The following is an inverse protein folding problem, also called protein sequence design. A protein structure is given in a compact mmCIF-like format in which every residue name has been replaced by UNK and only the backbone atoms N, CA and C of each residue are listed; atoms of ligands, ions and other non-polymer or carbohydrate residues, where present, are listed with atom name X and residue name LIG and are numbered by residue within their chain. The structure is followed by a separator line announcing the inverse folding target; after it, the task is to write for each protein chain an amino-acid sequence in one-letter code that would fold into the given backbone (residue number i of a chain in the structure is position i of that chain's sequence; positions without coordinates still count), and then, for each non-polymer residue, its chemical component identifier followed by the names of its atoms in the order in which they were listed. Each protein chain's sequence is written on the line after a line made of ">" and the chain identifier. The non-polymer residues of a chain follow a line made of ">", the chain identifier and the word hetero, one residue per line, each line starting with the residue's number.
data_IF_246621743794
#
_entry.id   IF_246621743794
#
_cell.length_a   1.000
_cell.length_b   1.000
_cell.length_c   1.000
_cell.angle_alpha   90.00
_cell.angle_beta   90.00
_cell.angle_gamma   90.00
#
_symmetry.space_group_name_H-M   'P 1'
#
loop_
_entity.id
_entity.type
_entity.pdbx_description
1 polymer ?
#
# COMPACT_ATOMS: atom_id res chain seq x y z
N UNK A 1 35.06 -6.28 -14.93
CA UNK A 1 35.27 -7.13 -15.51
C UNK A 1 36.06 -8.00 -15.01
N UNK A 2 35.85 -8.95 -13.57
CA UNK A 2 36.41 -9.53 -12.60
C UNK A 2 35.33 -10.92 -13.36
N UNK A 3 35.97 -12.33 -13.41
CA UNK A 3 35.36 -13.27 -13.79
C UNK A 3 34.77 -13.73 -12.52
N UNK A 4 33.32 -13.62 -12.75
CA UNK A 4 32.19 -14.31 -11.61
C UNK A 4 32.59 -16.13 -12.04
N UNK A 5 32.68 -17.08 -10.32
CA UNK A 5 33.12 -17.77 -10.07
C UNK A 5 32.37 -18.90 -10.87
N UNK A 6 31.15 -18.67 -11.25
CA UNK A 6 29.79 -19.26 -12.00
C UNK A 6 30.57 -19.27 -13.55
N UNK A 7 30.98 -18.11 -14.51
CA UNK A 7 31.44 -18.65 -15.41
C UNK A 7 33.06 -19.12 -15.46
N UNK A 8 34.00 -19.13 -14.51
CA UNK A 8 34.86 -20.13 -14.27
C UNK A 8 34.31 -21.49 -14.02
N UNK A 9 33.56 -21.74 -13.28
CA UNK A 9 32.53 -23.21 -13.48
C UNK A 9 32.18 -23.71 -14.85
N UNK A 10 31.51 -22.95 -15.09
CA UNK A 10 31.15 -22.88 -16.93
C UNK A 10 32.40 -23.59 -17.90
N UNK A 11 33.24 -22.22 -17.66
CA UNK A 11 34.27 -22.20 -18.71
C UNK A 11 35.37 -24.21 -18.59
N UNK A 12 35.78 -24.39 -17.26
CA UNK A 12 36.24 -25.24 -17.03
C UNK A 12 35.55 -26.65 -17.26
N UNK A 13 34.09 -27.04 -17.44
CA UNK A 13 33.35 -27.97 -17.71
C UNK A 13 33.12 -28.00 -19.08
N UNK A 14 32.91 -26.57 -19.94
CA UNK A 14 32.44 -26.80 -21.11
C UNK A 14 34.14 -27.25 -21.97
N UNK A 15 35.54 -26.85 -21.71
CA UNK A 15 36.57 -26.58 -22.51
C UNK A 15 37.14 -27.86 -22.72
N UNK A 16 37.26 -28.31 -23.72
CA UNK A 16 38.67 -29.41 -23.52
C UNK A 16 40.01 -29.38 -23.21
N UNK A 17 40.06 -30.15 -22.13
CA UNK A 17 41.62 -30.62 -21.08
C UNK A 17 43.14 -30.05 -22.23
N UNK A 18 42.78 -29.64 -23.66
CA UNK A 18 44.05 -29.26 -24.54
C UNK A 18 44.15 -27.70 -24.45
N UNK A 19 44.58 -27.34 -23.67
CA UNK A 19 44.27 -25.45 -23.29
C UNK A 19 45.25 -25.29 -24.30
N UNK A 20 46.00 -25.21 -25.26
CA UNK A 20 47.19 -25.11 -26.15
C UNK A 20 46.57 -24.59 -27.55
N UNK A 21 45.52 -25.80 -27.82
CA UNK A 21 44.71 -25.56 -29.25
C UNK A 21 43.17 -24.90 -29.51
N UNK A 22 42.45 -24.61 -27.89
CA UNK A 22 40.91 -24.13 -28.00
C UNK A 22 41.52 -22.62 -28.27
N UNK A 23 40.74 -21.62 -28.94
CA UNK A 23 40.42 -20.57 -29.31
C UNK A 23 39.36 -20.16 -28.79
N UNK A 24 39.10 -19.14 -27.78
CA UNK A 24 37.96 -18.99 -26.98
C UNK A 24 37.90 -17.01 -28.12
N UNK A 25 36.29 -17.20 -28.05
CA UNK A 25 35.91 -15.71 -28.75
C UNK A 25 35.23 -15.34 -28.05
N UNK A 26 35.49 -13.75 -26.63
CA UNK A 26 35.51 -12.95 -25.95
C UNK A 26 34.96 -11.73 -26.83
N UNK A 27 33.29 -10.83 -25.91
CA UNK A 27 33.29 -9.46 -26.36
C UNK A 27 34.11 -8.37 -26.29
N UNK A 28 34.18 -8.70 -24.40
CA UNK A 28 34.99 -7.32 -23.73
C UNK A 28 36.64 -8.41 -23.77
N UNK A 29 37.72 -7.08 -24.19
CA UNK A 29 38.83 -7.68 -24.13
C UNK A 29 39.30 -7.59 -22.63
N UNK A 30 38.62 -6.90 -21.29
CA UNK A 30 39.35 -6.95 -20.23
C UNK A 30 38.38 -8.53 -19.88
N UNK A 31 37.42 -9.10 -20.12
CA UNK A 31 36.88 -10.25 -19.73
C UNK A 31 38.26 -11.10 -20.37
N UNK A 32 38.60 -11.09 -21.61
CA UNK A 32 39.69 -11.65 -22.85
C UNK A 32 40.91 -12.43 -21.55
N UNK A 33 41.02 -10.99 -21.02
CA UNK A 33 42.49 -10.79 -20.10
C UNK A 33 42.14 -11.47 -18.91
N UNK A 34 41.52 -11.22 -18.79
CA UNK A 34 41.23 -11.61 -16.75
C UNK A 34 40.90 -13.65 -17.24
N UNK A 35 40.55 -14.44 -18.14
CA UNK A 35 40.52 -15.94 -18.24
C UNK A 35 41.95 -15.89 -19.14
N UNK A 36 42.68 -15.05 -19.78
CA UNK A 36 43.95 -15.44 -20.35
C UNK A 36 45.19 -15.59 -18.96
N UNK A 37 44.72 -14.93 -17.75
CA UNK A 37 45.12 -14.76 -16.67
C UNK A 37 44.98 -15.98 -15.85
N UNK A 38 43.51 -16.10 -15.47
CA UNK A 38 43.14 -17.18 -14.40
C UNK A 38 43.26 -18.88 -15.54
N UNK A 39 42.65 -19.13 -16.72
CA UNK A 39 42.25 -20.09 -17.10
C UNK A 39 43.77 -20.53 -17.91
N UNK A 40 44.18 -19.49 -18.48
CA UNK A 40 45.53 -20.04 -19.53
C UNK A 40 45.06 -20.15 -20.98
N UNK A 41 43.65 -19.40 -21.53
CA UNK A 41 43.02 -20.11 -22.39
C UNK A 41 43.40 -18.81 -23.93
N UNK A 42 43.44 -19.31 -24.70
CA UNK A 42 43.75 -17.83 -26.32
C UNK A 42 42.48 -16.92 -26.19
N UNK A 43 42.30 -16.26 -25.77
CA UNK A 43 41.12 -15.44 -25.91
C UNK A 43 41.31 -14.42 -27.64
N UNK A 44 40.27 -14.61 -28.33
CA UNK A 44 40.71 -13.80 -29.96
C UNK A 44 39.20 -12.76 -29.68
N UNK A 45 39.72 -11.20 -29.22
CA UNK A 45 38.94 -10.13 -29.52
C UNK A 45 38.54 -9.71 -30.85
N UNK A 46 37.38 -9.32 -31.77
CA UNK A 46 37.32 -8.59 -32.78
C UNK A 46 37.20 -9.54 -34.06
N UNK A 47 37.25 -8.49 -35.40
CA UNK A 47 36.94 -9.38 -36.33
C UNK A 47 35.82 -9.85 -36.55
N UNK A 48 35.92 -11.48 -37.19
CA UNK A 48 35.17 -12.33 -37.27
C UNK A 48 34.13 -12.87 -35.99
N UNK A 49 35.32 -12.96 -34.34
CA UNK A 49 34.26 -13.11 -33.76
C UNK A 49 33.25 -12.43 -33.25
N UNK A 50 33.47 -10.60 -33.59
CA UNK A 50 32.15 -9.67 -33.11
C UNK A 50 31.07 -9.87 -34.33
N UNK A 51 31.28 -10.60 -35.89
CA UNK A 51 30.56 -10.77 -36.63
C UNK A 51 29.84 -12.27 -35.66
N UNK A 52 30.37 -13.11 -35.65
CA UNK A 52 29.60 -14.48 -35.16
C UNK A 52 28.61 -14.04 -33.69
N UNK A 53 29.17 -13.26 -32.84
CA UNK A 53 28.49 -12.79 -31.40
C UNK A 53 27.32 -11.88 -31.89
N UNK A 54 27.34 -11.32 -33.44
CA UNK A 54 26.59 -10.35 -33.39
C UNK A 54 25.04 -11.19 -33.99
N UNK A 55 25.12 -12.32 -34.95
CA UNK A 55 24.77 -13.42 -35.45
C UNK A 55 24.11 -14.15 -34.17
N UNK A 56 25.00 -14.58 -33.35
CA UNK A 56 24.44 -15.13 -32.36
C UNK A 56 23.24 -14.22 -31.36
N UNK A 57 23.70 -13.41 -31.35
CA UNK A 57 22.38 -12.36 -30.42
C UNK A 57 21.47 -12.36 -31.47
N UNK A 58 21.22 -11.96 -32.66
CA UNK A 58 20.06 -12.27 -33.79
C UNK A 58 19.30 -13.46 -33.31
N UNK A 59 19.74 -14.69 -33.21
CA UNK A 59 19.07 -15.62 -33.60
C UNK A 59 18.98 -16.26 -31.95
N UNK A 60 19.55 -15.43 -30.72
CA UNK A 60 18.90 -16.45 -29.60
C UNK A 60 18.43 -16.69 -28.80
N UNK A 61 17.22 -16.64 -29.58
CA UNK A 61 15.80 -16.76 -29.09
C UNK A 61 15.30 -18.07 -29.66
N UNK A 62 16.20 -18.63 -30.84
CA UNK A 62 16.17 -19.74 -31.63
C UNK A 62 16.92 -21.01 -31.27
N UNK A 63 18.37 -20.58 -30.67
CA UNK A 63 19.56 -21.44 -30.51
C UNK A 63 19.30 -21.70 -29.12
N UNK A 64 18.73 -20.93 -28.45
CA UNK A 64 18.31 -21.96 -27.17
C UNK A 64 16.82 -22.85 -26.93
N UNK A 65 17.08 -23.81 -26.47
CA UNK A 65 15.86 -24.44 -26.53
C UNK A 65 15.13 -24.06 -25.12
N UNK A 66 14.02 -23.77 -25.23
CA UNK A 66 13.40 -23.42 -24.11
C UNK A 66 12.83 -21.32 -24.08
N UNK A 67 13.92 -21.23 -24.22
CA UNK A 67 13.83 -19.39 -24.16
C UNK A 67 12.78 -18.77 -25.38
N UNK A 68 12.02 -18.48 -25.00
CA UNK A 68 10.89 -18.05 -25.78
C UNK A 68 11.09 -16.03 -26.21
N UNK A 69 10.88 -15.61 -27.13
CA UNK A 69 11.35 -14.19 -27.43
C UNK A 69 10.48 -12.82 -26.35
N UNK A 70 9.55 -13.80 -25.35
CA UNK A 70 8.93 -12.94 -24.73
C UNK A 70 9.51 -13.38 -23.47
N UNK A 71 10.14 -14.37 -23.06
CA UNK A 71 10.91 -14.54 -21.75
C UNK A 71 12.01 -13.78 -21.69
N UNK A 72 12.73 -14.09 -22.61
CA UNK A 72 14.02 -13.51 -23.04
C UNK A 72 13.65 -11.89 -22.39
N UNK A 73 12.84 -11.31 -22.73
CA UNK A 73 12.31 -9.98 -23.04
C UNK A 73 11.97 -9.45 -21.54
N UNK A 74 11.09 -10.27 -20.73
CA UNK A 74 10.86 -10.44 -19.54
C UNK A 74 12.21 -10.12 -18.70
N UNK A 75 13.02 -11.18 -19.04
CA UNK A 75 14.28 -11.51 -17.98
C UNK A 75 14.67 -9.98 -18.21
N UNK A 76 15.47 -9.30 -19.47
CA UNK A 76 16.30 -8.45 -20.21
C UNK A 76 15.97 -7.00 -19.21
N UNK A 77 13.85 -6.72 -19.10
CA UNK A 77 13.89 -5.93 -18.16
C UNK A 77 14.27 -6.25 -16.98
N UNK A 78 13.75 -7.62 -16.17
CA UNK A 78 14.02 -7.25 -14.58
C UNK A 78 15.48 -7.01 -14.30
N UNK A 79 16.36 -7.58 -15.40
CA UNK A 79 18.25 -7.46 -14.93
C UNK A 79 18.70 -6.35 -15.30
N UNK A 80 17.59 -5.14 -16.05
CA UNK A 80 18.11 -3.78 -16.66
C UNK A 80 17.77 -3.27 -15.13
N UNK A 81 16.10 -3.66 -14.85
CA UNK A 81 15.83 -3.11 -13.16
C UNK A 81 16.83 -2.89 -12.29
N UNK A 82 17.34 -4.21 -12.16
CA UNK A 82 17.76 -5.18 -11.00
C UNK A 82 19.51 -3.95 -11.23
N UNK A 83 20.12 -4.26 -12.11
CA UNK A 83 21.66 -3.59 -12.45
C UNK A 83 21.13 -2.22 -11.93
N UNK A 84 20.34 -1.04 -12.90
CA UNK A 84 20.25 0.19 -12.30
C UNK A 84 19.91 0.68 -11.96
N UNK A 85 18.93 -0.27 -10.19
CA UNK A 85 18.67 0.11 -9.00
C UNK A 85 19.66 0.05 -8.17
N UNK A 86 20.94 -0.98 -8.31
CA UNK A 86 21.85 -1.65 -7.34
C UNK A 86 22.98 -0.30 -7.69
N UNK A 87 23.30 0.08 -8.98
CA UNK A 87 23.91 0.96 -9.44
C UNK A 87 23.62 2.59 -9.12
N UNK A 88 22.52 2.71 -8.82
CA UNK A 88 21.52 3.96 -8.63
C UNK A 88 21.92 4.25 -7.03
N UNK A 89 21.90 2.98 -6.40
CA UNK A 89 21.69 2.65 -4.91
C UNK A 89 20.17 3.33 -4.68
N UNK A 90 19.16 3.11 -5.65
CA UNK A 90 18.03 3.33 -5.92
C UNK A 90 17.12 3.13 -4.34
N UNK A 91 17.32 3.73 -3.35
CA UNK A 91 16.52 3.74 -2.05
C UNK A 91 15.33 3.11 -2.35
N UNK A 92 14.90 1.62 -1.52
CA UNK A 92 13.91 0.86 -2.28
C UNK A 92 12.90 1.57 -0.99
N UNK A 93 13.53 2.45 -0.34
CA UNK A 93 12.69 3.22 0.66
C UNK A 93 12.29 4.56 0.69
N UNK A 94 11.77 4.81 -0.82
CA UNK A 94 11.00 6.11 -1.51
C UNK A 94 9.94 5.91 -1.06
N UNK A 95 9.54 6.61 0.36
CA UNK A 95 8.37 6.47 1.20
C UNK A 95 7.86 7.40 1.00
N UNK A 96 8.01 8.56 -0.07
CA UNK A 96 7.52 9.61 -0.67
C UNK A 96 5.96 8.99 -1.26
N UNK A 97 5.43 7.49 -1.84
CA UNK A 97 4.94 7.37 -2.50
C UNK A 97 3.83 6.91 -1.41
N UNK A 98 4.03 6.34 -0.62
CA UNK A 98 3.44 5.83 0.06
C UNK A 98 2.75 7.01 1.27
N UNK A 99 3.38 7.95 1.63
CA UNK A 99 2.54 9.13 1.97
C UNK A 99 1.69 10.26 0.77
N UNK A 100 2.19 9.98 -0.28
CA UNK A 100 1.09 10.50 -0.98
C UNK A 100 -0.32 9.61 -1.33
N UNK A 101 -0.11 8.28 -1.60
CA UNK A 101 -1.07 7.48 -1.67
C UNK A 101 -2.00 7.82 -0.17
N UNK A 102 -1.06 7.81 1.15
CA UNK A 102 -1.65 8.04 2.40
C UNK A 102 -2.89 9.17 2.63
N UNK A 103 -1.93 10.65 2.21
CA UNK A 103 -3.07 11.81 2.21
C UNK A 103 -4.50 11.46 1.29
N UNK A 104 -4.13 11.28 0.08
CA UNK A 104 -5.04 10.94 -1.00
C UNK A 104 -6.14 10.11 -0.24
N UNK A 105 -5.76 8.82 0.06
CA UNK A 105 -6.68 8.22 0.92
C UNK A 105 -7.58 8.45 1.95
N UNK A 106 -6.58 9.33 2.98
CA UNK A 106 -7.25 10.17 3.99
C UNK A 106 -8.24 11.00 3.69
N UNK A 107 -7.89 12.11 2.28
CA UNK A 107 -9.18 12.98 1.70
C UNK A 107 -10.32 12.14 1.76
N UNK A 108 -10.08 11.21 1.32
CA UNK A 108 -11.17 10.29 0.31
C UNK A 108 -12.23 9.65 1.44
N UNK A 109 -11.12 8.98 3.18
CA UNK A 109 -12.29 9.21 3.72
C UNK A 109 -12.45 9.72 4.35
N UNK A 110 -12.23 10.98 4.84
CA UNK A 110 -12.98 12.56 5.21
C UNK A 110 -14.37 12.23 4.53
N UNK A 111 -14.61 12.61 3.32
CA UNK A 111 -15.79 12.65 2.32
C UNK A 111 -16.70 11.28 2.39
N UNK A 112 -16.09 10.12 2.36
CA UNK A 112 -17.08 8.92 2.81
C UNK A 112 -17.18 8.88 4.17
N UNK A 113 -17.06 9.20 5.19
CA UNK A 113 -16.88 9.14 7.02
C UNK A 113 -18.34 10.19 6.56
N UNK A 114 -18.31 11.52 6.36
CA UNK A 114 -19.61 12.22 6.22
C UNK A 114 -20.56 11.81 5.45
N UNK A 115 -20.43 11.16 4.26
CA UNK A 115 -21.37 10.99 3.44
C UNK A 115 -22.09 9.77 4.73
N UNK A 116 -21.52 8.59 5.03
CA UNK A 116 -21.97 7.04 5.35
C UNK A 116 -22.54 8.05 6.67
N UNK A 117 -21.86 9.05 7.80
CA UNK A 117 -22.48 9.43 8.63
C UNK A 117 -24.12 10.16 8.60
N UNK A 118 -24.26 10.69 7.04
CA UNK A 118 -25.03 11.42 6.65
C UNK A 118 -26.15 10.54 6.55
N UNK A 119 -25.60 8.89 5.88
CA UNK A 119 -26.89 8.20 5.16
C UNK A 119 -27.21 7.35 6.51
N UNK A 120 -26.43 7.20 7.89
CA UNK A 120 -26.68 6.86 9.11
C UNK A 120 -27.91 7.80 9.74
N UNK A 121 -27.94 8.94 9.57
CA UNK A 121 -28.67 10.23 10.30
C UNK A 121 -30.16 9.78 9.13
N UNK A 122 -29.91 9.67 8.33
CA UNK A 122 -31.27 9.70 7.61
C UNK A 122 -32.79 8.51 7.95
N UNK A 123 -30.97 7.23 8.10
CA UNK A 123 -31.88 5.80 7.72
C UNK A 123 -32.33 5.46 9.33
N UNK A 124 -31.48 6.31 10.38
CA UNK A 124 -31.77 5.90 12.23
C UNK A 124 -32.95 7.32 12.37
N UNK A 125 -33.02 8.43 11.39
CA UNK A 125 -34.31 9.25 11.62
C UNK A 125 -35.57 9.03 11.43
N UNK A 126 -35.77 8.50 10.50
CA UNK A 126 -36.96 7.65 10.73
C UNK A 126 -37.68 7.02 11.35
N UNK A 127 -36.89 6.77 12.45
CA UNK A 127 -37.21 5.83 13.47
C UNK A 127 -37.08 6.94 14.99
N UNK A 128 -35.91 7.87 15.11
CA UNK A 128 -35.90 8.65 15.71
C UNK A 128 -35.62 9.54 15.24
N UNK A 129 -36.82 10.70 15.06
CA UNK A 129 -35.79 12.03 14.08
C UNK A 129 -35.25 13.08 15.26
N UNK A 130 -35.80 13.13 16.74
CA UNK A 130 -35.26 13.68 17.75
C UNK A 130 -34.02 14.23 17.99
N UNK A 131 -33.26 12.81 17.55
CA UNK A 131 -31.68 12.73 17.87
C UNK A 131 -30.94 13.44 16.77
N UNK A 132 -31.66 13.61 15.96
CA UNK A 132 -30.42 14.79 14.80
C UNK A 132 -30.84 16.33 15.31
N UNK A 133 -31.69 16.54 16.14
CA UNK A 133 -31.80 17.67 16.44
C UNK A 133 -30.53 18.23 18.09
N UNK A 134 -30.39 17.07 18.55
CA UNK A 134 -29.88 16.95 19.80
C UNK A 134 -28.14 16.89 19.82
N UNK A 135 -28.23 15.61 18.76
CA UNK A 135 -26.74 15.45 18.07
C UNK A 135 -26.43 15.86 16.70
N UNK A 136 -25.72 16.94 17.20
CA UNK A 136 -24.77 17.91 16.23
C UNK A 136 -23.48 17.05 15.66
N UNK A 137 -23.01 15.86 16.35
CA UNK A 137 -21.69 15.70 16.21
C UNK A 137 -21.84 14.06 15.15
N UNK A 138 -21.64 13.84 13.75
CA UNK A 138 -21.83 12.96 13.12
C UNK A 138 -21.20 11.56 13.68
N UNK A 139 -19.95 11.41 14.29
CA UNK A 139 -19.34 10.37 15.02
C UNK A 139 -19.73 9.89 16.43
N UNK A 140 -20.26 10.56 17.70
CA UNK A 140 -21.17 10.73 18.35
C UNK A 140 -22.70 10.34 17.98
N UNK A 141 -23.20 10.81 17.12
CA UNK A 141 -24.48 10.08 16.27
C UNK A 141 -24.28 8.44 16.03
N UNK A 142 -23.63 8.28 15.42
CA UNK A 142 -23.04 6.89 14.90
C UNK A 142 -23.13 5.68 16.15
N UNK A 143 -22.15 6.54 17.00
CA UNK A 143 -21.99 5.69 18.82
C UNK A 143 -23.34 5.60 19.54
N UNK A 144 -24.21 7.05 19.29
CA UNK A 144 -25.27 6.59 20.10
C UNK A 144 -26.39 5.63 19.57
N UNK A 145 -26.67 5.82 17.84
CA UNK A 145 -27.46 4.50 17.14
C UNK A 145 -27.19 3.12 17.37
N UNK A 146 -26.00 2.88 17.26
CA UNK A 146 -25.47 1.69 17.95
C UNK A 146 -25.74 0.94 19.40
N UNK A 147 -25.37 2.19 20.35
CA UNK A 147 -25.82 1.98 21.75
C UNK A 147 -27.37 1.71 21.87
N UNK A 148 -28.07 2.64 21.42
CA UNK A 148 -29.27 3.01 21.78
C UNK A 148 -30.19 1.59 20.83
N UNK A 149 -29.65 1.35 20.12
CA UNK A 149 -30.77 0.35 18.91
C UNK A 149 -32.07 0.71 19.27
N UNK A 150 -32.99 0.01 19.74
CA UNK A 150 -34.70 0.62 19.64
C UNK A 150 -34.65 1.48 20.64
N UNK A 151 -35.82 2.11 20.31
CA UNK A 151 -36.32 3.13 21.27
C UNK A 151 -37.33 2.66 22.29
N UNK A 152 -37.49 1.73 22.50
CA UNK A 152 -38.58 1.04 23.49
C UNK A 152 -37.64 0.41 24.46
N UNK A 153 -36.44 -0.03 24.51
CA UNK A 153 -35.53 -0.82 25.52
C UNK A 153 -34.59 0.28 26.10
N UNK A 154 -35.02 1.89 25.80
CA UNK A 154 -34.26 2.69 26.42
C UNK A 154 -34.75 2.72 28.01
N UNK A 155 -33.69 2.59 28.96
CA UNK A 155 -34.28 2.79 30.14
C UNK A 155 -33.15 3.94 31.15
N UNK A 156 -33.54 3.93 32.57
CA UNK A 156 -32.42 4.93 33.14
C UNK A 156 -31.51 4.08 33.47
N UNK A 157 -30.69 2.85 32.81
CA UNK A 157 -30.27 2.05 33.11
C UNK A 157 -29.15 2.62 31.84
N UNK A 158 -29.36 2.58 30.77
CA UNK A 158 -28.78 2.85 29.96
C UNK A 158 -28.46 4.45 29.61
N UNK A 159 -28.66 5.21 30.84
CA UNK A 159 -28.30 7.12 30.77
C UNK A 159 -26.80 6.86 31.35
N UNK A 160 -26.08 6.32 32.59
CA UNK A 160 -24.70 6.34 32.23
C UNK A 160 -24.15 5.81 30.46
N UNK A 161 -24.51 4.94 30.25
CA UNK A 161 -23.55 5.01 29.01
C UNK A 161 -23.55 5.79 27.89
N UNK A 162 -25.07 6.25 28.05
CA UNK A 162 -25.41 7.82 27.29
C UNK A 162 -24.59 9.08 27.74
N UNK A 163 -24.57 9.17 28.47
CA UNK A 163 -23.23 10.11 29.75
C UNK A 163 -21.98 9.69 29.06
N UNK A 164 -21.34 8.21 28.59
CA UNK A 164 -19.90 8.62 28.67
C UNK A 164 -19.95 8.80 27.11
N UNK A 165 -20.98 8.09 25.99
CA UNK A 165 -20.66 8.21 24.98
C UNK A 165 -20.70 9.96 24.91
N UNK A 166 -21.82 10.73 25.14
CA UNK A 166 -22.24 12.47 24.97
C UNK A 166 -21.25 12.99 25.38
N UNK A 167 -20.81 13.07 26.71
CA UNK A 167 -19.77 13.38 27.72
C UNK A 167 -20.88 14.79 28.13
N UNK A 168 -22.14 14.49 28.23
CA UNK A 168 -23.17 15.63 29.06
C UNK A 168 -23.90 15.09 29.13
N UNK A 169 -24.45 15.21 30.12
CA UNK A 169 -25.83 14.98 31.53
C UNK A 169 -27.10 15.51 30.76
N UNK A 170 -26.84 16.61 30.40
CA UNK A 170 -27.71 17.77 30.05
C UNK A 170 -28.05 16.76 28.50
N UNK A 171 -27.47 15.93 27.72
CA UNK A 171 -28.10 15.55 26.53
C UNK A 171 -28.47 14.64 26.30
N UNK A 172 -27.76 13.75 27.30
CA UNK A 172 -28.23 12.39 27.81
C UNK A 172 -29.69 12.19 28.50
N UNK A 173 -30.02 13.38 29.13
CA UNK A 173 -31.61 13.55 29.91
C UNK A 173 -32.85 13.76 28.85
N UNK A 174 -31.74 15.00 27.94
CA UNK A 174 -32.86 15.45 26.64
C UNK A 174 -33.05 13.83 25.37
N UNK A 175 -32.30 13.38 25.53
CA UNK A 175 -32.63 11.94 24.85
C UNK A 175 -33.13 11.47 25.54
N UNK A 176 -33.11 11.06 26.27
CA UNK A 176 -34.41 9.82 27.11
C UNK A 176 -35.92 10.27 27.28
N UNK A 177 -35.96 11.63 27.38
CA UNK A 177 -37.20 12.45 27.24
C UNK A 177 -37.79 12.48 25.74
N UNK A 178 -36.77 13.08 24.71
CA UNK A 178 -37.26 12.52 23.69
C UNK A 178 -37.61 11.41 23.24
N UNK A 179 -37.31 10.05 23.79
CA UNK A 179 -37.00 8.66 23.42
C UNK A 179 -38.65 8.85 23.69
N UNK A 180 -39.26 8.92 25.26
CA UNK A 180 -40.61 9.11 25.48
C UNK A 180 -41.74 9.93 24.65
N UNK A 181 -40.48 11.09 24.02
CA UNK A 181 -42.12 12.03 23.63
C UNK A 181 -42.45 11.26 21.88
N UNK A 182 -41.10 11.15 21.31
CA UNK A 182 -40.50 10.44 19.87
C UNK A 182 -41.91 9.76 19.04
N UNK A 183 -42.35 10.70 17.96
CA UNK A 183 -43.25 10.26 16.82
C UNK A 183 -42.60 9.29 16.22
N UNK A 184 -41.43 8.86 16.09
CA UNK A 184 -40.93 7.85 15.27
C UNK A 184 -41.71 6.24 14.67
N UNK A 185 -40.87 6.37 13.42
CA UNK A 185 -41.69 5.10 12.96
C UNK A 185 -41.15 3.85 13.54
N UNK A 186 -42.01 3.06 13.67
CA UNK A 186 -41.54 1.30 14.71
C UNK A 186 -40.57 0.61 13.16
N UNK A 187 -39.44 0.28 13.44
CA UNK A 187 -38.55 -0.69 12.36
C UNK A 187 -38.08 -1.57 12.44
N UNK A 188 -38.59 -2.04 12.01
CA UNK A 188 -37.80 -4.33 11.76
C UNK A 188 -36.73 -4.38 12.51
N UNK A 189 -36.74 -5.14 12.98
CA UNK A 189 -35.25 -5.71 13.89
C UNK A 189 -34.25 -6.20 12.94
N UNK A 190 -34.44 -6.51 11.69
CA UNK A 190 -34.09 -6.50 10.63
C UNK A 190 -33.25 -5.68 10.20
N UNK A 191 -34.12 -4.64 9.80
CA UNK A 191 -33.13 -3.09 9.49
C UNK A 191 -32.30 -2.54 10.51
N UNK A 192 -32.86 -2.76 11.67
CA UNK A 192 -32.13 -2.21 13.14
C UNK A 192 -30.95 -2.61 13.03
N UNK A 193 -30.29 -4.40 12.98
CA UNK A 193 -29.06 -5.09 12.60
C UNK A 193 -28.57 -3.73 12.18
N UNK A 194 -28.99 -3.85 10.63
CA UNK A 194 -28.45 -3.81 9.21
C UNK A 194 -28.05 -2.31 9.61
N UNK A 195 -28.55 -1.32 10.32
CA UNK A 195 -27.98 0.06 10.86
C UNK A 195 -26.99 0.43 11.77
N UNK A 196 -26.96 -0.92 12.57
CA UNK A 196 -26.03 -0.81 13.55
C UNK A 196 -25.16 -1.39 12.82
N UNK A 197 -24.96 -2.44 12.43
CA UNK A 197 -23.59 -3.08 11.29
C UNK A 197 -23.15 -1.71 10.77
N UNK A 198 -24.12 -0.68 10.05
CA UNK A 198 -23.57 0.38 9.11
C UNK A 198 -22.77 1.24 9.91
N UNK A 199 -23.92 0.91 11.21
CA UNK A 199 -22.96 2.59 12.43
C UNK A 199 -21.46 2.29 12.89
N UNK A 200 -21.89 0.70 12.82
CA UNK A 200 -20.26 0.28 13.37
C UNK A 200 -19.63 0.41 12.29
N UNK A 201 -19.22 0.43 11.13
CA UNK A 201 -18.60 -0.17 10.11
C UNK A 201 -17.70 1.52 9.64
N UNK A 202 -18.75 2.64 10.22
CA UNK A 202 -18.78 4.20 10.37
C UNK A 202 -17.64 4.28 10.90
N UNK A 203 -17.96 3.80 12.79
CA UNK A 203 -17.02 3.91 13.85
C UNK A 203 -16.06 3.85 13.24
N UNK A 204 -15.40 2.25 12.93
CA UNK A 204 -14.32 1.17 12.56
C UNK A 204 -13.83 2.54 11.49
N UNK A 205 -14.60 2.97 10.77
CA UNK A 205 -13.45 4.24 9.39
C UNK A 205 -13.17 5.42 10.30
N UNK A 206 -13.46 6.10 11.16
CA UNK A 206 -13.37 7.11 11.69
C UNK A 206 -12.09 6.63 12.72
N UNK A 207 -12.18 5.64 13.17
CA UNK A 207 -10.88 5.32 14.11
C UNK A 207 -9.88 4.50 13.37
N UNK A 208 -9.58 4.10 12.25
CA UNK A 208 -8.82 3.84 11.02
C UNK A 208 -8.58 4.97 10.17
N UNK A 209 -8.83 6.45 10.02
CA UNK A 209 -8.50 7.85 9.67
C UNK A 209 -7.72 8.47 10.80
N UNK A 210 -8.05 8.14 12.23
CA UNK A 210 -7.32 8.44 13.39
C UNK A 210 -5.91 7.68 13.28
N UNK A 211 -5.92 6.30 13.05
CA UNK A 211 -4.78 5.54 13.06
C UNK A 211 -3.80 5.88 11.82
N UNK A 212 -4.43 6.19 10.83
CA UNK A 212 -3.57 7.10 9.32
C UNK A 212 -3.22 7.85 9.80
N UNK A 213 -3.97 9.19 10.26
CA UNK A 213 -3.21 10.45 10.63
C UNK A 213 -1.96 10.13 11.51
N UNK A 214 -2.19 9.61 12.65
CA UNK A 214 -0.48 8.98 13.41
C UNK A 214 -0.06 8.40 12.69
N UNK A 215 0.01 7.62 11.42
CA UNK A 215 1.26 7.19 10.63
C UNK A 215 1.58 7.74 9.55
N UNK A 216 1.22 8.82 9.13
CA UNK A 216 1.11 9.90 8.39
C UNK A 216 1.88 10.57 9.12
N UNK A 217 1.74 11.00 10.39
CA UNK A 217 2.60 11.80 11.07
C UNK A 217 3.92 10.89 11.55
N UNK A 218 3.98 10.12 11.78
CA UNK A 218 5.32 8.86 11.96
C UNK A 218 6.43 9.01 11.02
N UNK A 219 5.57 8.93 9.50
CA UNK A 219 6.42 8.95 8.51
C UNK A 219 6.73 10.13 8.04
N UNK A 220 6.42 11.24 8.07
CA UNK A 220 6.63 12.58 7.53
C UNK A 220 8.11 12.92 8.71
N UNK A 221 7.49 12.56 9.47
CA UNK A 221 9.09 13.07 11.00
C UNK A 221 10.00 12.22 10.30
N UNK A 222 9.98 10.99 9.60
CA UNK A 222 11.30 10.40 9.11
C UNK A 222 11.65 11.02 7.57
N UNK A 223 10.89 11.83 6.73
CA UNK A 223 11.28 11.61 5.53
C UNK A 223 11.37 13.11 5.30
N UNK A 224 10.75 14.26 6.07
CA UNK A 224 10.90 15.11 5.83
C UNK A 224 10.54 16.14 7.42
N UNK A 225 11.39 15.99 8.10
CA UNK A 225 11.23 16.68 9.84
C UNK A 225 11.26 18.38 9.35
N UNK A 226 11.97 18.91 8.38
CA UNK A 226 11.85 19.89 8.72
C UNK A 226 10.76 21.13 7.84
N UNK A 227 10.54 20.29 6.53
CA UNK A 227 9.06 20.67 6.17
C UNK A 227 8.26 20.29 6.86
N UNK A 228 7.80 19.44 7.84
CA UNK A 228 6.83 19.36 9.04
C UNK A 228 7.11 20.09 9.82
N UNK A 229 8.00 20.58 10.80
CA UNK A 229 8.39 21.72 11.19
C UNK A 229 7.80 23.11 11.70
N UNK A 230 8.12 23.03 9.84
CA UNK A 230 7.89 24.62 9.56
C UNK A 230 6.65 24.51 9.03
N UNK A 231 5.39 23.85 7.94
CA UNK A 231 4.24 23.84 7.88
C UNK A 231 3.16 23.18 8.99
N UNK A 232 3.53 22.12 9.10
CA UNK A 232 2.82 20.91 9.64
C UNK A 232 2.62 20.17 8.80
N UNK A 233 2.79 18.36 9.31
CA UNK A 233 2.66 17.52 9.11
C UNK A 233 1.48 17.33 7.93
N UNK A 234 0.16 17.50 8.38
CA UNK A 234 -0.83 17.04 7.53
C UNK A 234 -0.59 18.20 6.41
N UNK A 235 -0.17 19.72 6.02
CA UNK A 235 -0.42 20.37 5.32
C UNK A 235 0.80 19.85 4.43
N UNK A 236 1.97 19.73 5.02
CA UNK A 236 2.99 19.41 4.05
C UNK A 236 3.26 18.22 3.48
N UNK A 237 2.40 17.32 4.02
CA UNK A 237 1.38 16.23 3.15
C UNK A 237 1.08 16.27 1.41
N UNK A 238 0.27 17.89 1.79
CA UNK A 238 -0.51 18.05 0.68
C UNK A 238 -0.15 18.32 -0.20
#
# INVERSE_FOLDING_TARGET
>A
GILHEDLRLLLETAMPAKKKKALLGVADAKIGAAILEELGYRCQTGGVVAEILRGIRLHFHALVKGLTAQSASKAQLGLGHSYSRAKVKFNVNRVDNMIIQSISLLDQLDKDINTFSMRVREWYGYHFPELIRIVSENYTYCRLAKFIGNRKELSEESLEGLEEIVMDSAKAQAILEASRSSMGMDISPLDLINIESFSSRVISLSEYRKGLQEYLRSKMSQVAPSLSALIGEVVSAR
#
